data_IF_322554007587
#
_entry.id   IF_322554007587
#
_cell.length_a   1.000
_cell.length_b   1.000
_cell.length_c   1.000
_cell.angle_alpha   90.00
_cell.angle_beta   90.00
_cell.angle_gamma   90.00
#
_symmetry.space_group_name_H-M   'P 1'
#
loop_
_entity.id
_entity.type
_entity.pdbx_description
1 polymer ?
#
# COMPACT_ATOMS: atom_id res chain seq x y z
N UNK A 1 -6.42 -6.58 -21.10
CA UNK A 1 -5.33 -7.72 -20.59
C UNK A 1 -4.21 -6.88 -19.84
N UNK A 2 -3.54 -5.77 -20.44
CA UNK A 2 -2.31 -5.36 -19.41
C UNK A 2 -2.58 -5.20 -17.71
N UNK A 3 -4.10 -4.22 -17.81
CA UNK A 3 -4.77 -4.13 -17.21
C UNK A 3 -4.63 -5.35 -15.35
N UNK A 4 -5.10 -6.54 -15.90
CA UNK A 4 -5.26 -7.69 -15.01
C UNK A 4 -3.74 -8.43 -14.56
N UNK A 5 -2.99 -8.28 -15.80
CA UNK A 5 -1.28 -8.84 -15.66
C UNK A 5 -0.97 -8.27 -14.16
N UNK A 6 -0.70 -6.63 -14.78
CA UNK A 6 -0.55 -5.87 -13.20
C UNK A 6 -0.80 -6.20 -11.48
N UNK A 7 -2.66 -6.26 -12.11
CA UNK A 7 -3.29 -6.96 -10.54
C UNK A 7 -2.68 -7.87 -10.01
N UNK A 8 -2.26 -9.25 -10.70
CA UNK A 8 -2.03 -10.55 -10.68
C UNK A 8 -0.78 -10.02 -10.22
N UNK A 9 0.06 -9.62 -10.70
CA UNK A 9 1.56 -9.18 -9.61
C UNK A 9 1.00 -8.92 -8.84
N UNK A 10 1.02 -7.67 -8.45
CA UNK A 10 0.13 -7.28 -7.22
C UNK A 10 -0.33 -8.20 -6.09
N UNK A 11 -1.15 -9.10 -6.60
CA UNK A 11 -2.10 -10.08 -5.82
C UNK A 11 -1.07 -11.00 -5.10
N UNK A 12 -0.11 -11.56 -5.97
CA UNK A 12 0.79 -12.62 -5.78
C UNK A 12 1.96 -11.71 -4.76
N UNK A 13 2.15 -11.03 -4.71
CA UNK A 13 3.49 -10.06 -4.32
C UNK A 13 2.24 -10.13 -2.41
N UNK A 14 1.54 -9.91 -2.53
CA UNK A 14 0.59 -9.34 -1.28
C UNK A 14 0.50 -11.00 -0.70
N UNK A 15 -0.31 -12.06 -0.99
CA UNK A 15 -0.02 -13.23 -0.61
C UNK A 15 1.51 -14.02 -0.78
N UNK A 16 2.29 -13.43 -0.86
CA UNK A 16 3.60 -14.11 -0.31
C UNK A 16 3.91 -12.87 0.96
N UNK A 17 3.36 -11.89 0.81
CA UNK A 17 3.90 -11.10 1.87
C UNK A 17 3.45 -11.69 3.58
N UNK A 18 1.96 -12.40 3.52
CA UNK A 18 1.06 -12.84 3.90
C UNK A 18 2.13 -14.30 4.59
N UNK A 19 2.82 -14.60 4.28
CA UNK A 19 3.43 -15.78 4.17
C UNK A 19 5.20 -15.75 4.85
N UNK A 20 5.90 -15.05 4.25
CA UNK A 20 7.39 -14.30 3.99
C UNK A 20 7.72 -13.32 4.68
N UNK A 21 9.34 -12.66 4.95
CA UNK A 21 9.87 -11.14 4.85
C UNK A 21 9.86 -10.90 3.56
N UNK A 22 9.62 -9.42 3.61
CA UNK A 22 9.61 -8.80 1.99
C UNK A 22 11.09 -9.19 1.59
N UNK A 23 12.52 -9.09 2.26
CA UNK A 23 13.75 -9.99 2.10
C UNK A 23 13.79 -11.15 1.31
N UNK A 24 12.95 -12.11 1.32
CA UNK A 24 12.63 -13.38 1.10
C UNK A 24 11.84 -13.29 -0.34
N UNK A 25 10.70 -12.35 -0.68
CA UNK A 25 10.15 -12.14 -1.62
C UNK A 25 11.48 -11.62 -2.92
N UNK A 26 11.42 -12.40 -4.30
CA UNK A 26 11.98 -12.32 -5.63
C UNK A 26 11.42 -11.95 -6.49
N UNK A 27 11.89 -11.23 -7.48
CA UNK A 27 10.77 -11.12 -8.94
C UNK A 27 10.52 -12.87 -9.17
N UNK A 28 11.77 -13.63 -9.27
CA UNK A 28 11.80 -14.87 -9.81
C UNK A 28 10.66 -15.59 -9.00
N UNK A 29 10.60 -15.42 -7.59
CA UNK A 29 9.19 -16.49 -7.33
C UNK A 29 7.98 -15.77 -7.70
N UNK A 30 7.80 -14.58 -7.71
CA UNK A 30 6.87 -13.80 -8.44
C UNK A 30 6.04 -13.71 -9.75
N UNK A 31 6.96 -14.00 -10.72
CA UNK A 31 7.28 -14.94 -12.15
C UNK A 31 6.60 -16.50 -12.01
N UNK A 32 7.34 -17.05 -11.03
CA UNK A 32 6.98 -18.21 -11.46
C UNK A 32 5.29 -18.36 -11.04
N UNK A 33 5.22 -17.87 -9.96
CA UNK A 33 3.58 -17.99 -9.22
C UNK A 33 2.65 -16.93 -9.59
N UNK A 34 2.90 -16.63 -10.88
CA UNK A 34 2.09 -15.53 -11.94
C UNK A 34 1.54 -16.12 -13.41
N UNK A 35 3.28 -17.17 -13.19
CA UNK A 35 3.29 -17.77 -14.61
C UNK A 35 3.49 -16.47 -15.83
N UNK A 36 4.54 -15.84 -15.75
CA UNK A 36 5.10 -14.64 -16.36
C UNK A 36 6.46 -14.58 -16.45
N UNK A 37 6.67 -14.26 -17.22
CA UNK A 37 8.75 -14.19 -17.64
C UNK A 37 8.86 -12.73 -16.62
N UNK A 38 10.62 -12.73 -16.17
CA UNK A 38 10.83 -11.28 -16.09
C UNK A 38 10.94 -10.53 -16.63
N UNK A 39 10.68 -10.37 -18.24
CA UNK A 39 10.44 -9.39 -18.91
C UNK A 39 8.83 -8.64 -18.95
N UNK A 40 8.43 -9.60 -18.23
CA UNK A 40 7.00 -8.87 -18.43
C UNK A 40 6.57 -8.27 -16.98
N UNK A 41 6.91 -8.74 -15.89
CA UNK A 41 7.38 -7.95 -14.68
C UNK A 41 8.07 -6.76 -14.74
N UNK A 42 8.77 -6.75 -15.75
CA UNK A 42 10.10 -5.47 -15.53
C UNK A 42 8.86 -4.48 -16.61
N UNK A 43 8.38 -4.63 -17.58
CA UNK A 43 7.56 -4.18 -17.94
C UNK A 43 6.57 -2.83 -17.12
N UNK A 44 6.02 -3.77 -15.91
CA UNK A 44 5.09 -3.37 -14.94
C UNK A 44 6.00 -2.43 -13.96
N UNK A 45 7.07 -3.10 -13.62
CA UNK A 45 7.36 -2.59 -12.30
C UNK A 45 9.19 -2.62 -12.43
N UNK A 46 9.59 -2.10 -11.57
CA UNK A 46 11.07 -1.28 -11.51
C UNK A 46 11.93 -2.45 -10.39
N UNK A 47 10.87 -2.80 -9.71
CA UNK A 47 11.76 -3.66 -8.89
C UNK A 47 10.39 -4.33 -7.59
N UNK A 48 11.06 -4.97 -6.50
CA UNK A 48 9.99 -5.75 -5.39
C UNK A 48 9.26 -4.33 -5.05
N UNK A 49 10.15 -3.36 -4.39
CA UNK A 49 9.49 -1.91 -3.50
C UNK A 49 8.84 -1.55 -4.38
N UNK A 50 8.46 -1.84 -6.02
CA UNK A 50 7.81 -0.63 -6.58
C UNK A 50 6.48 -1.19 -6.27
N UNK A 51 6.45 -2.87 -6.42
CA UNK A 51 5.13 -3.65 -6.27
C UNK A 51 4.65 -3.05 -4.75
N UNK A 52 5.41 -3.03 -3.91
CA UNK A 52 4.74 -2.44 -2.22
C UNK A 52 4.11 -1.31 -2.67
N UNK A 53 4.79 0.12 -2.93
CA UNK A 53 4.25 1.03 -3.71
C UNK A 53 2.92 1.01 -4.15
N UNK A 54 2.57 0.49 -5.10
CA UNK A 54 1.67 0.31 -5.71
C UNK A 54 0.58 -0.55 -4.98
N UNK A 55 1.05 -1.61 -4.61
CA UNK A 55 0.11 -1.92 -3.52
C UNK A 55 -0.80 -1.39 -2.38
N UNK A 56 -0.24 -0.55 -1.84
CA UNK A 56 0.10 0.47 -0.73
C UNK A 56 -0.76 1.79 -1.33
N UNK A 57 -0.98 1.81 -2.67
CA UNK A 57 -1.49 3.28 -3.44
C UNK A 57 -2.76 2.86 -3.44
N UNK A 58 -3.09 1.45 -4.02
CA UNK A 58 -3.86 0.71 -4.47
C UNK A 58 -5.07 0.30 -3.23
N UNK A 59 -4.25 -0.42 -1.95
CA UNK A 59 -5.05 -0.39 -0.70
C UNK A 59 -5.58 0.70 -0.03
N UNK A 60 -4.78 1.95 0.23
CA UNK A 60 -5.04 3.55 0.51
C UNK A 60 -6.09 3.99 0.10
N UNK A 61 -6.47 3.98 -1.93
CA UNK A 61 -7.29 4.48 -2.45
C UNK A 61 -8.90 3.42 -1.92
N UNK A 62 -8.41 2.37 -1.96
CA UNK A 62 -9.80 1.71 -2.05
C UNK A 62 -10.42 1.31 -0.69
N UNK A 63 -9.61 1.58 0.46
CA UNK A 63 -9.85 1.11 1.57
C UNK A 63 -10.54 2.49 2.59
N UNK A 64 -9.32 3.56 1.87
CA UNK A 64 -9.55 5.06 3.19
C UNK A 64 -10.14 5.97 1.82
N UNK A 65 -11.72 6.52 1.57
CA UNK A 65 -12.76 6.97 1.11
C UNK A 65 -12.65 8.30 1.65
N UNK A 66 -11.85 9.18 1.81
CA UNK A 66 -12.15 10.09 2.55
C UNK A 66 -13.18 11.18 1.98
N UNK A 67 -14.06 11.05 2.15
CA UNK A 67 -15.26 11.78 1.90
C UNK A 67 -15.35 13.03 2.80
N UNK A 68 -15.83 14.32 2.01
CA UNK A 68 -15.95 15.75 3.16
C UNK A 68 -16.66 15.72 4.50
N UNK A 69 -17.73 14.38 4.32
CA UNK A 69 -18.41 14.41 5.64
C UNK A 69 -17.84 13.10 6.79
N UNK A 70 -16.62 12.72 5.90
CA UNK A 70 -16.39 11.71 6.92
C UNK A 70 -15.42 12.57 8.26
N UNK A 71 -15.59 12.06 9.41
CA UNK A 71 -15.23 12.45 11.05
C UNK A 71 -13.66 12.08 11.45
N UNK A 72 -12.54 12.63 11.57
CA UNK A 72 -11.51 12.05 12.29
C UNK A 72 -11.73 10.68 12.61
N UNK A 73 -12.67 10.34 13.55
CA UNK A 73 -12.39 8.72 13.94
C UNK A 73 -12.93 8.08 12.65
N UNK A 74 -13.87 8.25 11.90
CA UNK A 74 -14.24 7.27 10.78
C UNK A 74 -12.88 6.60 10.17
N UNK A 75 -12.27 8.17 9.39
CA UNK A 75 -11.05 8.06 8.40
C UNK A 75 -9.42 7.30 9.68
N UNK A 76 -9.58 7.32 10.59
CA UNK A 76 -8.26 6.97 11.35
C UNK A 76 -8.74 5.22 11.80
N UNK A 77 -10.12 5.08 12.10
CA UNK A 77 -11.04 3.87 12.17
C UNK A 77 -10.69 2.89 11.02
N UNK A 78 -10.67 3.28 9.35
CA UNK A 78 -10.46 2.84 8.44
C UNK A 78 -9.30 2.28 8.32
N UNK A 79 -8.21 3.52 8.15
CA UNK A 79 -6.49 2.75 8.91
C UNK A 79 -6.31 1.65 9.23
N UNK A 80 -6.81 1.84 10.33
CA UNK A 80 -6.61 0.69 11.58
C UNK A 80 -7.46 -0.43 11.41
N UNK A 81 -8.21 -0.33 10.72
CA UNK A 81 -8.97 -1.72 10.23
C UNK A 81 -8.12 -2.26 9.03
N UNK A 82 -7.39 -1.59 7.94
CA UNK A 82 -6.40 -1.67 6.70
C UNK A 82 -5.53 -2.98 7.50
N UNK A 83 -4.25 -2.00 8.83
CA UNK A 83 -3.41 -2.40 8.98
C UNK A 83 -3.67 -4.07 9.89
N UNK A 84 -5.35 -4.06 10.60
CA UNK A 84 -5.03 -5.08 11.09
C UNK A 84 -5.60 -6.48 10.11
N UNK A 85 -5.90 -5.63 8.93
CA UNK A 85 -6.18 -6.76 8.06
C UNK A 85 -5.14 -7.47 7.67
N UNK A 86 -4.29 -6.54 7.32
CA UNK A 86 -2.79 -7.09 6.53
C UNK A 86 -2.06 -7.01 7.46
N UNK A 87 -2.21 -7.36 9.03
CA UNK A 87 -1.24 -7.45 9.96
C UNK A 87 -0.30 -8.26 9.77
N UNK A 88 -0.42 -9.30 9.15
CA UNK A 88 1.14 -10.89 8.66
C UNK A 88 1.64 -10.03 7.51
N UNK A 89 1.00 -8.82 7.10
CA UNK A 89 2.25 -8.38 5.46
C UNK A 89 2.68 -7.56 6.30
N UNK A 90 2.40 -6.34 6.97
CA UNK A 90 2.96 -5.66 7.90
C UNK A 90 3.65 -5.82 8.37
N UNK A 91 3.63 -7.24 9.83
CA UNK A 91 5.04 -7.17 10.34
C UNK A 91 5.83 -7.70 9.77
N UNK A 92 5.76 -8.46 8.32
CA UNK A 92 7.02 -8.65 6.97
C UNK A 92 7.62 -7.93 6.56
N UNK A 93 7.01 -7.11 6.26
CA UNK A 93 7.38 -5.51 6.32
C UNK A 93 8.26 -4.59 6.80
N UNK A 94 7.73 -4.97 7.92
CA UNK A 94 8.68 -4.40 8.91
C UNK A 94 9.94 -4.66 9.69
N UNK A 95 9.69 -6.29 9.18
CA UNK A 95 10.67 -7.04 9.61
C UNK A 95 11.89 -6.28 8.46
N UNK A 96 11.90 -6.51 7.79
CA UNK A 96 12.99 -5.98 6.45
C UNK A 96 14.38 -5.30 6.67
N UNK A 97 15.73 -6.14 6.63
CA UNK A 97 16.69 -5.05 6.43
C UNK A 97 16.78 -3.89 6.12
N UNK A 98 15.85 -3.88 4.57
CA UNK A 98 15.78 -2.70 4.44
C UNK A 98 14.57 -1.62 4.86
N UNK A 99 14.34 -1.97 6.33
CA UNK A 99 13.54 -0.99 6.85
C UNK A 99 13.44 0.35 6.61
N UNK A 100 14.97 0.92 6.29
CA UNK A 100 14.28 2.43 6.85
C UNK A 100 14.25 2.68 5.12
N UNK A 101 14.11 2.41 3.94
CA UNK A 101 13.94 2.61 2.42
C UNK A 101 12.23 2.67 2.59
N UNK A 102 11.53 0.84 3.50
CA UNK A 102 10.36 0.88 2.94
C UNK A 102 9.19 1.95 4.19
N UNK A 103 10.21 2.46 5.09
CA UNK A 103 9.71 3.38 5.78
C UNK A 103 9.47 4.73 5.42
N UNK A 104 10.34 4.95 4.53
CA UNK A 104 10.30 6.17 3.90
C UNK A 104 9.63 6.47 2.85
N UNK A 105 9.60 4.95 2.20
CA UNK A 105 8.33 4.89 1.07
C UNK A 105 6.97 5.26 1.60
N UNK A 106 6.61 3.96 2.61
CA UNK A 106 5.15 4.06 3.37
C UNK A 106 5.14 5.72 4.18
N UNK A 107 6.03 6.15 4.82
CA UNK A 107 5.31 7.55 5.72
C UNK A 107 5.50 8.97 4.53
N UNK A 108 6.01 8.79 3.59
CA UNK A 108 5.66 9.64 2.39
C UNK A 108 4.68 9.35 1.92
N UNK A 109 4.16 7.97 1.37
CA UNK A 109 2.67 7.60 0.67
C UNK A 109 1.17 8.46 1.78
N UNK A 110 1.41 7.72 2.79
CA UNK A 110 0.19 7.94 4.25
C UNK A 110 0.78 9.17 4.78
N UNK A 111 1.69 10.11 5.24
CA UNK A 111 1.87 11.48 5.73
C UNK A 111 1.50 12.21 4.68
N UNK A 112 1.43 11.89 3.23
CA UNK A 112 1.03 13.13 1.97
C UNK A 112 -0.53 12.92 1.85
N UNK A 113 -1.46 11.76 2.08
CA UNK A 113 -2.43 11.52 1.61
C UNK A 113 -3.12 11.92 3.28
N UNK A 114 -2.84 11.26 4.42
CA UNK A 114 -3.13 12.04 5.67
C UNK A 114 -2.77 13.36 6.10
N UNK A 115 -1.89 13.79 5.68
CA UNK A 115 -1.92 15.40 5.50
C UNK A 115 -2.42 16.24 4.81
N UNK A 116 -3.20 15.90 3.94
CA UNK A 116 -3.86 16.36 2.63
C UNK A 116 -5.39 16.41 3.69
N UNK A 117 -5.65 15.62 3.66
CA UNK A 117 -6.65 15.27 4.65
C UNK A 117 -7.24 15.83 5.65
N UNK A 118 -6.36 15.66 6.26
CA UNK A 118 -6.15 16.68 7.43
C UNK A 118 -6.81 18.40 7.56
N UNK A 119 -5.79 18.69 6.61
CA UNK A 119 -5.41 20.16 6.13
C UNK A 119 -6.83 20.48 5.47
N UNK A 120 -7.76 19.56 4.60
CA UNK A 120 -8.69 19.76 4.22
C UNK A 120 -10.57 19.92 5.29
N UNK A 121 -10.04 18.92 6.62
CA UNK A 121 -10.68 18.97 7.60
C UNK A 121 -10.56 19.75 8.25
N UNK A 122 -9.44 20.24 8.93
CA UNK A 122 -9.24 21.56 9.54
C UNK A 122 -9.57 22.69 8.63
N UNK A 123 -9.29 23.09 7.49
CA UNK A 123 -10.07 23.79 6.83
C UNK A 123 -11.59 23.99 6.65
N UNK A 124 -12.20 23.23 6.69
CA UNK A 124 -14.11 22.60 6.47
C UNK A 124 -14.26 22.83 7.98
N UNK A 125 -13.52 22.70 9.37
CA UNK A 125 -14.34 22.61 10.46
C UNK A 125 -13.99 24.31 10.86
N UNK A 126 -13.43 25.05 10.34
CA UNK A 126 -12.96 26.31 10.57
C UNK A 126 -14.34 27.08 9.69
N UNK A 127 -15.05 26.66 8.65
CA UNK A 127 -15.52 27.25 7.65
C UNK A 127 -17.09 27.27 8.60
N UNK A 128 -17.09 26.00 9.64
CA UNK A 128 -18.88 25.36 10.46
C UNK A 128 -18.64 26.18 11.85
N UNK A 129 -17.75 26.36 11.94
CA UNK A 129 -17.31 27.26 13.72
C UNK A 129 -17.45 28.98 13.17
N UNK A 130 -17.21 29.48 12.08
CA UNK A 130 -17.48 30.82 11.17
C UNK A 130 -18.89 31.51 11.08
#
# INVERSE_FOLDING_TARGET
MAKFTKKAIMDCFLNMLKRKNIDRVTVTDICEECGINRNTFYYYFSDIYDVLDSVLIEETEKNIDITEDATFYETYSKAASVIIEYRAAVIHVYNSRNRDIIEKTVHYRFFRKFSHTFLLKLLTCNKKNS
#
